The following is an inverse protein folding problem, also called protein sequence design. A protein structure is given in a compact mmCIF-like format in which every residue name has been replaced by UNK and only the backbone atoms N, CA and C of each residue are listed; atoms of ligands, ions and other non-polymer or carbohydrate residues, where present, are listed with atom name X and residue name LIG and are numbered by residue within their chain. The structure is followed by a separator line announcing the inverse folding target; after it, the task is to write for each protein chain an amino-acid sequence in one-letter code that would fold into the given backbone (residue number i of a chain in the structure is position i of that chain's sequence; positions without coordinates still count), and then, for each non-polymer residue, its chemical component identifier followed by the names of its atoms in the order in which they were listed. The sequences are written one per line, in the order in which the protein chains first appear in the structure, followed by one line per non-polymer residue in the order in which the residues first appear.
data_IF_459513676535
#
_entry.id   IF_459513676535
#
_cell.length_a   1.000
_cell.length_b   1.000
_cell.length_c   1.000
_cell.angle_alpha   90.00
_cell.angle_beta   90.00
_cell.angle_gamma   90.00
#
_symmetry.space_group_name_H-M   'P 1'
#
loop_
_entity.id
_entity.type
_entity.pdbx_description
1 polymer ?
#
# COMPACT_ATOMS: atom_id res chain seq x y z
N UNK A 1 22.16 7.52 15.29
CA UNK A 1 21.34 8.24 15.93
C UNK A 1 20.01 7.75 15.80
N UNK A 2 19.19 7.68 17.18
CA UNK A 2 17.83 7.09 17.46
C UNK A 2 16.73 8.54 16.53
N UNK A 3 16.15 8.30 15.46
CA UNK A 3 15.52 9.15 15.32
C UNK A 3 13.54 9.45 15.58
N UNK A 4 13.20 8.31 16.07
CA UNK A 4 11.96 8.10 16.13
C UNK A 4 11.69 6.79 17.28
N UNK A 5 10.40 6.56 17.97
CA UNK A 5 9.91 5.70 19.09
C UNK A 5 8.98 5.32 18.24
N UNK A 6 9.04 3.64 17.24
CA UNK A 6 8.02 3.33 16.56
C UNK A 6 7.25 2.36 17.16
N UNK A 7 5.72 2.31 16.72
CA UNK A 7 5.21 1.58 16.85
C UNK A 7 4.49 0.49 15.95
N UNK A 8 4.73 -0.09 15.90
CA UNK A 8 3.82 -1.15 15.61
C UNK A 8 2.70 -2.30 15.43
N UNK A 9 1.69 -1.73 15.15
CA UNK A 9 0.43 -1.78 15.37
C UNK A 9 -0.13 -3.30 14.33
N UNK A 10 -0.47 -4.56 14.96
CA UNK A 10 -0.68 -5.51 13.97
C UNK A 10 -3.15 -5.02 14.11
N UNK A 11 -3.24 -4.51 12.97
CA UNK A 11 -5.07 -4.30 12.72
C UNK A 11 -5.02 -5.08 11.48
N UNK A 12 -6.14 -5.10 11.16
CA UNK A 12 -7.67 -5.24 12.54
C UNK A 12 -7.15 -6.27 13.19
N UNK A 13 -8.37 -7.10 14.02
CA UNK A 13 -8.53 -8.16 14.69
C UNK A 13 -8.69 -9.29 14.37
N UNK A 14 -7.94 -10.14 14.13
CA UNK A 14 -7.46 -11.27 13.38
C UNK A 14 -6.43 -11.15 12.30
N UNK A 15 -5.82 -10.01 12.33
CA UNK A 15 -4.51 -10.20 11.98
C UNK A 15 -3.23 -10.28 12.90
N UNK A 16 -2.24 -11.40 12.36
CA UNK A 16 -1.14 -11.08 13.57
C UNK A 16 -1.65 -12.19 14.74
N UNK A 17 -1.14 -11.69 16.18
CA UNK A 17 -1.64 -11.80 17.55
C UNK A 17 -3.30 -10.94 17.71
N UNK A 18 -3.58 -9.98 16.83
CA UNK A 18 -4.51 -9.35 17.28
C UNK A 18 -5.91 -10.25 17.41
N UNK A 19 -6.95 -10.32 17.90
CA UNK A 19 -8.16 -10.83 18.16
C UNK A 19 -9.41 -10.05 18.69
N UNK A 20 -10.42 -10.64 18.63
CA UNK A 20 -11.72 -10.26 19.33
C UNK A 20 -12.37 -10.89 20.29
N UNK A 21 -12.33 -10.61 21.44
CA UNK A 21 -12.93 -11.87 22.47
C UNK A 21 -14.35 -12.64 21.97
N UNK A 22 -15.22 -12.18 21.46
CA UNK A 22 -16.34 -12.01 20.94
C UNK A 22 -15.80 -13.41 19.52
N UNK A 23 -15.01 -13.50 19.26
CA UNK A 23 -14.54 -14.39 17.55
C UNK A 23 -15.11 -13.89 16.48
N UNK A 24 -14.91 -12.32 16.35
CA UNK A 24 -15.50 -11.80 15.22
C UNK A 24 -14.46 -12.00 14.40
N UNK A 25 -14.26 -11.99 13.03
CA UNK A 25 -13.30 -11.82 12.30
C UNK A 25 -13.58 -10.45 11.08
N UNK A 26 -14.72 -10.32 11.29
CA UNK A 26 -15.75 -9.25 10.02
C UNK A 26 -15.18 -7.98 10.61
N UNK A 27 -14.79 -7.12 9.55
CA UNK A 27 -14.53 -5.78 9.41
C UNK A 27 -14.78 -5.17 8.19
N UNK A 28 -14.55 -3.38 8.27
CA UNK A 28 -15.01 -2.63 7.06
C UNK A 28 -13.44 -1.29 7.20
N UNK A 29 -13.25 -0.44 6.36
CA UNK A 29 -12.39 0.66 6.42
C UNK A 29 -13.08 1.35 7.85
N UNK A 30 -13.99 1.74 8.09
CA UNK A 30 -14.62 2.03 9.64
C UNK A 30 -14.59 1.88 10.42
N UNK A 31 -14.82 0.55 10.92
CA UNK A 31 -14.57 -0.17 11.74
C UNK A 31 -13.25 -0.32 12.47
N UNK A 32 -11.86 -0.79 11.34
CA UNK A 32 -10.60 -0.93 11.42
C UNK A 32 -10.24 0.32 12.06
N UNK A 33 -10.84 1.35 11.55
CA UNK A 33 -10.03 2.93 11.90
C UNK A 33 -10.61 3.42 13.08
N UNK A 34 -11.68 3.08 13.89
CA UNK A 34 -12.16 3.15 15.21
C UNK A 34 -11.62 2.17 16.12
N UNK A 35 -11.18 1.24 15.77
CA UNK A 35 -10.25 0.27 16.63
C UNK A 35 -8.89 0.59 17.06
N UNK A 36 -8.43 1.14 15.63
CA UNK A 36 -7.07 1.77 15.53
C UNK A 36 -6.85 3.06 16.34
N UNK A 37 -7.97 3.95 16.32
CA UNK A 37 -7.99 5.35 17.31
C UNK A 37 -8.08 5.00 18.88
N UNK A 38 -8.82 3.97 18.68
CA UNK A 38 -9.05 3.53 20.37
C UNK A 38 -7.78 2.76 20.80
N UNK A 39 -7.48 2.39 19.99
CA UNK A 39 -5.87 1.44 20.38
C UNK A 39 -4.50 2.51 20.24
N UNK A 40 -4.81 3.94 19.58
CA UNK A 40 -4.14 4.79 20.03
C UNK A 40 -3.99 5.75 21.06
N UNK A 41 -5.46 5.79 21.08
CA UNK A 41 -5.61 6.89 22.39
C UNK A 41 -4.86 5.48 23.74
N UNK A 42 -5.51 4.10 24.01
CA UNK A 42 -5.20 3.26 24.77
C UNK A 42 -3.64 3.49 25.00
N UNK A 43 -2.62 3.48 24.05
CA UNK A 43 -1.36 3.44 23.88
C UNK A 43 -1.04 4.72 24.45
N UNK A 44 -1.55 6.23 24.69
CA UNK A 44 -1.04 7.31 25.15
C UNK A 44 -1.70 7.36 26.76
N UNK A 45 -2.45 6.68 26.97
CA UNK A 45 -3.01 6.61 28.50
C UNK A 45 -2.37 5.44 29.00
N UNK A 46 -1.68 4.76 28.60
CA UNK A 46 -1.03 3.87 29.24
C UNK A 46 0.75 4.18 29.42
N UNK A 47 1.18 5.17 28.21
CA UNK A 47 2.28 5.47 28.17
C UNK A 47 2.40 7.30 28.23
N UNK A 48 2.02 7.84 28.72
CA UNK A 48 1.27 9.66 28.90
C UNK A 48 2.78 9.90 28.42
N UNK A 49 3.94 9.68 28.78
CA UNK A 49 4.93 10.58 28.64
C UNK A 49 5.61 10.82 27.62
N UNK A 50 4.82 9.78 26.05
CA UNK A 50 4.94 10.30 25.13
C UNK A 50 3.81 10.97 24.31
N UNK A 51 3.21 11.66 25.01
CA UNK A 51 1.75 12.57 24.96
C UNK A 51 2.21 13.75 24.17
N UNK A 52 3.39 14.07 24.43
CA UNK A 52 4.02 15.50 24.46
C UNK A 52 4.38 15.39 22.98
N UNK A 53 5.09 14.59 22.39
CA UNK A 53 5.89 14.32 21.21
C UNK A 53 5.35 14.53 20.10
N UNK A 54 6.00 14.82 18.85
CA UNK A 54 5.10 14.76 17.56
C UNK A 54 4.98 13.39 17.54
N UNK A 55 3.51 13.43 16.84
CA UNK A 55 3.13 12.15 16.50
C UNK A 55 2.83 11.84 15.05
N UNK A 56 3.01 10.87 14.54
CA UNK A 56 3.17 10.63 12.46
C UNK A 56 2.53 9.46 12.66
N UNK A 57 1.23 9.34 11.49
CA UNK A 57 0.71 7.86 11.31
C UNK A 57 1.48 7.51 9.81
N UNK A 58 2.01 6.59 9.76
CA UNK A 58 2.85 5.82 9.01
C UNK A 58 2.32 4.41 8.35
N UNK A 59 2.35 4.41 7.51
CA UNK A 59 1.94 3.23 6.76
C UNK A 59 2.32 2.37 5.43
N UNK A 60 2.09 1.21 4.61
CA UNK A 60 2.03 1.09 3.28
C UNK A 60 0.91 0.27 3.20
N UNK A 61 0.84 0.06 1.51
CA UNK A 61 0.27 -0.76 0.45
C UNK A 61 -1.08 -0.46 0.88
N UNK A 62 -2.38 -1.25 1.17
CA UNK A 62 -3.73 -0.88 1.56
C UNK A 62 -3.53 0.05 2.60
N UNK A 63 -2.53 0.35 3.37
CA UNK A 63 -2.37 1.17 4.85
C UNK A 63 -2.83 2.88 4.07
N UNK A 64 -2.64 2.79 2.50
CA UNK A 64 -2.96 4.07 1.86
C UNK A 64 -4.56 4.21 1.90
N UNK A 65 -5.19 3.77 2.99
CA UNK A 65 -6.34 4.02 2.81
C UNK A 65 -6.74 4.11 4.58
N UNK A 66 -6.13 3.21 5.37
CA UNK A 66 -5.99 3.37 6.51
C UNK A 66 -5.07 4.48 7.31
N UNK A 67 -4.34 4.78 6.54
CA UNK A 67 -3.61 5.93 6.92
C UNK A 67 -3.99 7.42 7.18
N UNK A 68 -4.51 7.89 5.83
CA UNK A 68 -5.65 9.36 5.95
C UNK A 68 -7.04 9.20 7.00
N UNK A 69 -7.57 7.88 6.78
CA UNK A 69 -8.77 7.61 8.07
C UNK A 69 -8.03 7.69 9.57
N UNK A 70 -7.09 7.30 9.53
CA UNK A 70 -6.66 7.25 11.16
C UNK A 70 -5.88 8.73 11.22
N UNK A 71 -5.09 9.37 10.54
CA UNK A 71 -5.00 10.94 10.66
C UNK A 71 -5.91 11.71 10.97
N UNK A 72 -7.23 11.63 10.36
CA UNK A 72 -8.32 12.39 10.20
C UNK A 72 -8.87 12.12 11.37
N UNK A 73 -8.86 10.77 11.80
CA UNK A 73 -9.94 10.62 12.84
C UNK A 73 -8.92 11.10 14.15
N UNK A 74 -7.98 11.58 14.12
CA UNK A 74 -6.80 11.96 15.21
C UNK A 74 -7.06 13.31 15.05
N UNK A 75 -7.42 13.81 13.99
CA UNK A 75 -7.27 15.40 14.18
C UNK A 75 -8.19 16.23 14.41
N UNK A 76 -9.55 15.18 13.80
CA UNK A 76 -11.09 16.06 14.20
C UNK A 76 -11.24 15.14 15.85
N UNK A 77 -10.57 14.64 16.52
CA UNK A 77 -10.35 14.23 17.87
C UNK A 77 -9.41 13.82 18.49
N UNK A 78 -8.30 15.01 18.91
CA UNK A 78 -6.91 14.58 18.97
C UNK A 78 -6.62 14.30 20.38
N UNK A 79 -7.12 14.31 21.27
CA UNK A 79 -7.22 13.66 23.24
C UNK A 79 -6.27 14.17 23.48
N UNK A 80 -5.45 15.42 23.06
CA UNK A 80 -3.97 15.62 23.14
C UNK A 80 -2.78 15.27 22.65
N UNK A 81 -3.09 14.17 21.57
CA UNK A 81 -2.27 13.86 20.79
C UNK A 81 -1.49 15.14 19.81
N UNK A 82 -0.38 14.69 19.62
CA UNK A 82 0.25 16.25 18.67
C UNK A 82 0.30 15.83 17.31
N UNK A 83 -0.53 15.53 16.56
CA UNK A 83 -0.16 14.62 15.19
C UNK A 83 0.57 15.69 14.33
N UNK A 84 1.28 15.54 13.59
CA UNK A 84 2.41 16.69 12.77
C UNK A 84 2.20 16.46 11.29
N UNK A 85 1.51 14.81 10.96
CA UNK A 85 1.76 14.42 9.45
C UNK A 85 1.57 12.73 9.68
N UNK A 86 1.51 12.72 8.35
CA UNK A 86 1.43 11.03 7.92
C UNK A 86 2.14 10.30 6.33
N UNK A 87 2.71 9.64 6.41
CA UNK A 87 3.54 9.06 5.26
C UNK A 87 2.88 7.50 5.07
N UNK A 88 2.58 7.98 3.64
CA UNK A 88 2.53 6.41 2.99
C UNK A 88 3.06 5.97 2.00
N UNK A 89 3.72 4.94 1.73
CA UNK A 89 4.56 3.81 1.02
C UNK A 89 3.65 3.16 -0.04
N UNK A 90 3.65 2.77 -1.13
CA UNK A 90 3.06 2.51 -1.89
C UNK A 90 1.55 2.11 -2.18
N UNK A 91 1.29 3.31 -1.07
CA UNK A 91 -0.49 2.61 -0.86
C UNK A 91 -1.35 2.85 -1.74
N UNK A 92 -2.27 2.29 -1.66
CA UNK A 92 -3.86 2.19 -2.58
C UNK A 92 -4.90 2.91 -2.20
N UNK A 93 -3.80 4.30 -2.97
CA UNK A 93 -4.75 5.70 -2.66
C UNK A 93 -5.78 5.94 -2.99
N UNK A 94 -5.52 5.49 -4.47
CA UNK A 94 -7.06 5.86 -5.25
C UNK A 94 -7.14 4.65 -6.02
N UNK A 95 -8.01 3.63 -6.55
CA UNK A 95 -7.99 2.62 -7.06
C UNK A 95 -8.04 2.92 -8.91
N UNK A 96 -8.99 3.65 -9.32
CA UNK A 96 -9.45 4.22 -10.82
C UNK A 96 -7.99 4.46 -11.26
N UNK A 97 -7.02 5.39 -10.56
CA UNK A 97 -5.75 5.90 -10.89
C UNK A 97 -4.70 4.55 -10.66
N UNK A 98 -4.48 3.83 -9.61
CA UNK A 98 -3.80 2.99 -10.35
C UNK A 98 -4.03 1.79 -10.83
N UNK A 99 -5.38 1.64 -11.40
CA UNK A 99 -5.88 0.73 -12.30
C UNK A 99 -5.13 1.16 -14.06
N UNK A 100 -5.67 2.21 -13.67
CA UNK A 100 -4.89 2.98 -15.25
C UNK A 100 -3.41 2.64 -15.24
N UNK A 101 -2.69 3.28 -14.05
CA UNK A 101 -1.54 3.12 -13.55
C UNK A 101 -0.66 1.95 -14.31
N UNK A 102 -1.35 0.56 -13.93
CA UNK A 102 -0.80 -0.55 -14.18
C UNK A 102 -0.99 -1.25 -15.64
N UNK A 103 -1.91 -0.32 -16.58
CA UNK A 103 -1.67 -1.11 -17.77
C UNK A 103 -0.56 0.18 -18.62
N UNK A 104 -0.63 0.99 -17.98
CA UNK A 104 0.50 2.00 -18.67
C UNK A 104 1.66 1.16 -18.23
N UNK A 105 1.98 1.25 -16.84
CA UNK A 105 3.09 0.37 -16.60
C UNK A 105 3.76 -0.70 -17.37
N UNK A 106 2.69 -1.73 -17.14
CA UNK A 106 2.82 -2.95 -18.12
C UNK A 106 3.62 -2.94 -19.47
N UNK A 107 3.03 -2.18 -20.30
CA UNK A 107 2.99 -1.74 -21.52
C UNK A 107 4.23 -1.04 -21.40
N UNK A 108 4.75 -0.05 -20.69
CA UNK A 108 6.29 1.00 -21.17
C UNK A 108 7.40 -0.21 -20.68
N UNK A 109 6.96 -0.95 -19.62
CA UNK A 109 8.01 -2.14 -19.08
C UNK A 109 8.40 -3.42 -19.66
N UNK A 110 7.50 -3.73 -20.59
CA UNK A 110 7.72 -4.33 -21.73
C UNK A 110 6.98 -5.67 -21.53
N UNK A 111 5.65 -5.67 -20.43
CA UNK A 111 4.79 -7.17 -20.14
C UNK A 111 4.45 -7.37 -21.46
N UNK A 112 4.27 -6.66 -22.04
CA UNK A 112 2.82 -7.21 -23.44
C UNK A 112 3.58 -5.99 -24.86
N UNK A 113 3.44 -6.41 -26.04
CA UNK A 113 3.84 -6.12 -27.00
C UNK A 113 2.87 -4.79 -27.82
N UNK A 114 2.86 -4.12 -28.70
CA UNK A 114 2.05 -3.38 -29.31
C UNK A 114 0.83 -3.96 -30.18
N UNK A 115 1.20 -4.85 -30.47
CA UNK A 115 -0.28 -5.69 -30.82
C UNK A 115 -1.41 -5.43 -30.27
N UNK A 116 -0.71 -5.80 -29.06
CA UNK A 116 -2.23 -6.35 -27.61
C UNK A 116 -2.18 -4.57 -27.05
N UNK A 117 -1.08 -3.63 -26.60
CA UNK A 117 -1.53 -2.25 -26.85
C UNK A 117 -2.14 -1.55 -27.19
N UNK A 118 -2.35 -1.98 -28.81
CA UNK A 118 -2.93 -0.89 -30.03
C UNK A 118 -4.16 -1.55 -29.52
N UNK A 119 -4.94 -2.86 -29.36
CA UNK A 119 -5.82 -3.46 -29.22
C UNK A 119 -6.82 -3.11 -27.86
N UNK A 120 -5.82 -2.91 -26.66
CA UNK A 120 -6.42 -2.27 -25.85
C UNK A 120 -7.07 -0.26 -25.37
N UNK A 121 -5.73 0.40 -26.11
CA UNK A 121 -5.98 1.75 -26.60
C UNK A 121 -6.95 2.06 -27.39
N UNK A 122 -7.09 1.13 -28.73
CA UNK A 122 -8.14 1.57 -29.51
C UNK A 122 -9.31 1.52 -29.23
N UNK A 123 -9.59 0.28 -27.93
CA UNK A 123 -10.89 0.46 -27.37
C UNK A 123 -11.29 0.82 -26.25
N UNK A 124 -10.46 0.75 -25.54
CA UNK A 124 -10.60 1.41 -24.08
C UNK A 124 -10.26 3.24 -24.32
N UNK A 125 -9.79 3.83 -24.87
CA UNK A 125 -9.41 5.31 -25.31
C UNK A 125 -10.01 5.88 -26.03
N UNK A 126 -10.30 7.31 -25.40
CA UNK A 126 -11.06 8.25 -26.01
C UNK A 126 -10.17 9.25 -26.78
N UNK A 127 -9.66 8.76 -28.04
CA UNK A 127 -9.01 9.88 -28.74
C UNK A 127 -7.19 9.88 -28.47
N UNK A 128 -6.61 10.85 -27.79
CA UNK A 128 -5.41 10.85 -27.14
C UNK A 128 -5.20 9.68 -26.17
N UNK A 129 -4.14 8.63 -26.27
CA UNK A 129 -4.05 7.96 -25.25
C UNK A 129 -3.36 8.49 -23.79
N UNK A 130 -3.94 9.06 -22.63
CA UNK A 130 -3.66 9.35 -21.42
C UNK A 130 -4.67 9.00 -20.61
N UNK A 131 -4.15 8.77 -19.23
CA UNK A 131 -5.27 8.47 -18.14
C UNK A 131 -6.36 9.37 -18.09
N UNK A 132 -6.63 10.74 -18.04
CA UNK A 132 -7.97 11.11 -19.01
C UNK A 132 -8.94 10.42 -19.73
N UNK A 133 -8.09 10.03 -20.76
CA UNK A 133 -9.12 9.47 -21.85
C UNK A 133 -9.30 8.23 -21.82
N UNK A 134 -8.40 7.33 -21.34
CA UNK A 134 -8.57 5.73 -20.92
C UNK A 134 -9.65 5.21 -20.07
N UNK A 135 -10.38 4.37 -20.07
CA UNK A 135 -11.01 3.63 -19.06
C UNK A 135 -10.40 2.20 -19.64
N UNK A 136 -9.78 1.69 -18.61
CA UNK A 136 -9.56 -0.12 -18.92
C UNK A 136 -10.19 -0.62 -17.99
N UNK A 137 -11.45 -0.77 -17.90
CA UNK A 137 -12.78 -1.07 -17.73
C UNK A 137 -13.10 -1.10 -16.30
N UNK A 138 -13.05 -0.03 -15.38
CA UNK A 138 -13.72 0.62 -14.59
C UNK A 138 -14.60 1.11 -14.61
N UNK A 139 -15.17 1.99 -15.68
CA UNK A 139 -16.96 2.39 -16.12
C UNK A 139 -17.44 1.46 -17.15
N UNK A 140 -16.33 1.53 -18.04
CA UNK A 140 -16.82 0.47 -19.60
C UNK A 140 -17.01 -0.85 -19.26
N UNK A 141 -18.30 -1.71 -19.63
CA UNK A 141 -18.26 -2.93 -19.79
C UNK A 141 -18.50 -3.71 -21.39
N UNK A 142 -18.07 -3.23 -22.63
CA UNK A 142 -17.70 -3.25 -23.59
C UNK A 142 -16.73 -4.59 -23.44
N UNK A 143 -16.92 -5.69 -24.34
CA UNK A 143 -16.12 -6.52 -24.07
C UNK A 143 -14.74 -6.70 -25.56
N UNK A 144 -15.19 -5.60 -26.45
CA UNK A 144 -14.14 -4.92 -26.69
C UNK A 144 -13.23 -4.17 -26.45
N UNK A 145 -13.60 -3.66 -24.79
CA UNK A 145 -12.17 -3.02 -24.26
C UNK A 145 -11.80 -3.95 -23.19
N UNK A 146 -13.07 -4.63 -22.31
CA UNK A 146 -12.86 -5.89 -21.17
C UNK A 146 -11.85 -6.74 -21.35
N UNK A 147 -11.68 -7.53 -22.57
CA UNK A 147 -11.46 -8.53 -22.80
C UNK A 147 -9.59 -8.16 -23.35
N UNK A 148 -9.28 -7.53 -24.77
CA UNK A 148 -7.69 -7.14 -24.36
C UNK A 148 -7.74 -6.30 -22.84
N UNK A 149 -7.79 -5.87 -21.92
CA UNK A 149 -7.47 -5.58 -20.72
C UNK A 149 -7.25 -7.01 -19.48
N UNK A 150 -8.15 -7.93 -20.08
CA UNK A 150 -8.07 -9.15 -19.13
C UNK A 150 -6.67 -9.83 -19.71
N UNK A 151 -6.35 -9.67 -20.65
CA UNK A 151 -5.32 -10.45 -21.59
C UNK A 151 -4.27 -10.09 -20.77
N UNK A 152 -4.08 -8.05 -20.67
CA UNK A 152 -2.69 -7.53 -20.55
C UNK A 152 -2.57 -8.40 -18.61
N UNK A 153 -3.92 -8.08 -18.12
CA UNK A 153 -4.23 -8.05 -16.97
C UNK A 153 -3.09 -9.62 -16.47
N UNK A 154 -4.04 -10.54 -17.00
CA UNK A 154 -3.17 -11.68 -16.88
C UNK A 154 -1.85 -11.83 -17.14
N UNK A 155 -1.06 -11.38 -18.01
CA UNK A 155 0.41 -11.12 -18.14
C UNK A 155 0.73 -10.85 -17.06
N UNK A 156 0.14 -9.33 -16.25
CA UNK A 156 0.84 -8.74 -15.58
C UNK A 156 0.77 -9.49 -14.27
N UNK A 157 -0.31 -10.38 -13.80
CA UNK A 157 -0.33 -11.42 -13.00
C UNK A 157 0.50 -12.72 -13.46
N UNK A 158 0.62 -12.55 -14.48
CA UNK A 158 1.26 -13.92 -15.14
C UNK A 158 2.58 -14.37 -14.42
N UNK A 159 2.44 -15.83 -14.43
CA UNK A 159 3.60 -16.81 -13.60
C UNK A 159 4.74 -16.67 -13.78
N UNK A 160 5.34 -15.88 -12.65
CA UNK A 160 6.96 -15.44 -12.20
C UNK A 160 6.94 -14.17 -12.20
N UNK A 161 5.98 -13.54 -12.46
CA UNK A 161 6.46 -12.13 -12.33
C UNK A 161 6.09 -11.78 -11.08
N UNK A 162 7.29 -10.98 -10.45
CA UNK A 162 7.21 -10.80 -9.18
C UNK A 162 6.66 -8.93 -8.82
N UNK A 163 5.33 -9.24 -8.72
CA UNK A 163 4.02 -8.36 -8.57
C UNK A 163 4.94 -6.73 -7.85
N UNK A 164 5.33 -7.57 -6.50
CA UNK A 164 6.07 -6.61 -5.48
C UNK A 164 7.16 -5.77 -5.79
N UNK A 165 7.81 -6.09 -6.64
CA UNK A 165 9.72 -5.80 -7.60
C UNK A 165 9.40 -6.36 -8.66
N UNK A 166 9.33 -5.89 -10.21
CA UNK A 166 9.21 -6.46 -11.67
C UNK A 166 10.29 -6.96 -11.92
N UNK A 167 11.57 -6.57 -11.08
CA UNK A 167 12.81 -6.74 -11.29
C UNK A 167 13.86 -7.56 -10.29
N UNK A 168 13.12 -8.45 -9.17
CA UNK A 168 13.25 -9.66 -8.31
C UNK A 168 12.99 -10.37 -9.05
N UNK A 169 12.99 -11.57 -9.02
CA UNK A 169 12.83 -13.56 -9.71
C UNK A 169 11.72 -13.74 -8.47
N UNK A 170 10.87 -14.49 -8.82
CA UNK A 170 9.89 -15.07 -8.09
C UNK A 170 10.36 -16.81 -8.59
N UNK A 171 10.30 -17.45 -6.89
CA UNK A 171 10.79 -18.87 -7.13
C UNK A 171 9.40 -18.91 -7.06
N UNK A 172 9.35 -19.57 -8.51
CA UNK A 172 7.47 -20.63 -8.18
C UNK A 172 8.12 -21.90 -7.67
N UNK A 173 8.03 -22.11 -6.15
CA UNK A 173 8.06 -23.46 -5.49
C UNK A 173 6.63 -23.95 -6.25
N UNK A 174 7.49 -24.88 -6.86
CA UNK A 174 5.94 -26.23 -7.04
C UNK A 174 5.66 -26.39 -5.54
N UNK A 175 5.01 -26.25 -4.99
CA UNK A 175 4.45 -26.83 -3.98
C UNK A 175 3.81 -28.13 -4.09
N UNK A 176 3.23 -29.49 -3.52
CA UNK A 176 3.02 -30.63 -4.00
C UNK A 176 1.42 -30.08 -3.57
N UNK A 177 0.59 -30.82 -4.45
CA UNK A 177 -0.77 -30.03 -4.42
C UNK A 177 -1.38 -30.12 -3.24
N UNK A 178 -1.07 -31.29 -2.38
CA UNK A 178 -1.46 -31.57 -0.30
C UNK A 178 -0.96 -31.35 0.04
N UNK A 179 0.05 -29.73 0.28
CA UNK A 179 0.04 -28.69 0.79
C UNK A 179 -0.91 -27.19 0.66
N UNK A 180 -1.76 -27.25 -1.19
CA UNK A 180 -2.12 -26.42 -1.33
C UNK A 180 -3.83 -26.70 -0.76
N UNK A 181 -3.87 -27.63 -0.32
CA UNK A 181 -4.99 -28.12 0.37
C UNK A 181 -5.21 -27.81 1.52
N UNK A 182 -4.23 -27.56 2.49
CA UNK A 182 -4.14 -26.66 3.72
C UNK A 182 -4.22 -25.21 3.52
N UNK A 183 -4.86 -24.64 4.19
CA UNK A 183 -4.89 -23.00 4.23
C UNK A 183 -3.80 -22.62 4.38
N UNK A 184 -2.68 -22.51 3.35
CA UNK A 184 -1.35 -21.91 3.80
C UNK A 184 -1.10 -20.64 3.53
N UNK A 185 -0.68 -19.48 4.81
CA UNK A 185 -0.83 -18.16 5.08
C UNK A 185 -0.33 -17.49 3.76
N UNK A 186 0.68 -17.97 2.74
CA UNK A 186 1.15 -17.94 1.75
C UNK A 186 0.27 -17.26 0.42
N UNK A 187 -0.88 -18.26 0.31
CA UNK A 187 -1.77 -18.24 -0.58
C UNK A 187 -3.01 -17.24 -0.38
N UNK A 188 -2.99 -17.12 1.00
CA UNK A 188 -3.81 -15.79 1.44
C UNK A 188 -3.38 -14.35 1.43
N UNK A 189 -2.07 -14.01 1.38
CA UNK A 189 -1.48 -12.61 0.94
C UNK A 189 -1.87 -12.60 -0.47
N UNK A 190 -2.10 -13.73 -1.31
CA UNK A 190 -1.62 -12.86 -2.66
C UNK A 190 -2.77 -12.97 -3.29
N UNK A 191 -4.07 -14.03 -2.46
CA UNK A 191 -5.64 -13.58 -2.75
C UNK A 191 -5.97 -12.29 -2.51
N UNK A 192 -5.63 -11.51 -1.36
CA UNK A 192 -5.70 -10.11 -0.61
C UNK A 192 -5.52 -9.21 -1.92
N UNK A 193 -4.11 -9.73 -2.80
CA UNK A 193 -2.80 -8.55 -3.26
C UNK A 193 -4.13 -8.71 -4.87
N UNK A 194 -4.84 -9.49 -5.15
CA UNK A 194 -5.07 -10.57 -6.50
C UNK A 194 -6.52 -9.49 -6.17
N UNK A 195 -6.85 -9.68 -5.29
CA UNK A 195 -8.50 -8.82 -4.91
C UNK A 195 -8.52 -7.53 -5.49
N UNK A 196 -7.12 -6.79 -4.20
CA UNK A 196 -6.77 -5.98 -4.68
C UNK A 196 -7.32 -4.84 -5.98
N UNK A 197 -5.70 -5.37 -7.02
CA UNK A 197 -5.93 -5.71 -8.27
C UNK A 197 -6.75 -5.76 -9.01
N UNK A 198 -7.73 -6.32 -8.90
CA UNK A 198 -8.85 -6.72 -9.47
C UNK A 198 -10.16 -5.34 -9.40
N UNK A 199 -9.78 -5.23 -8.29
CA UNK A 199 -10.66 -3.76 -7.80
C UNK A 199 -10.25 -2.74 -8.28
N UNK A 200 -8.84 -2.58 -8.55
CA UNK A 200 -7.89 -1.73 -9.38
C UNK A 200 -8.77 -0.94 -10.39
N UNK A 201 -8.79 -2.36 -11.16
CA UNK A 201 -9.17 -2.05 -12.66
C UNK A 201 -10.58 -2.46 -12.87
N UNK A 202 -11.35 -2.44 -12.06
CA UNK A 202 -13.16 -2.76 -12.32
C UNK A 202 -13.15 -3.71 -12.68
N UNK A 203 -12.66 -4.73 -12.78
CA UNK A 203 -12.79 -6.26 -13.07
C UNK A 203 -13.38 -7.23 -11.94
N UNK A 204 -14.10 -8.47 -12.68
CA UNK A 204 -14.69 -9.27 -11.71
C UNK A 204 -13.67 -10.11 -11.62
N UNK A 205 -13.61 -10.85 -9.97
CA UNK A 205 -12.27 -11.89 -9.31
C UNK A 205 -12.95 -12.85 -10.10
N UNK A 206 -11.77 -13.39 -11.12
CA UNK A 206 -11.37 -15.08 -11.50
C UNK A 206 -11.35 -15.98 -10.01
N UNK A 207 -11.67 -17.05 -10.14
CA UNK A 207 -11.57 -18.02 -8.99
C UNK A 207 -10.45 -18.71 -9.20
N UNK A 208 -9.66 -18.04 -10.24
CA UNK A 208 -7.84 -18.80 -10.34
C UNK A 208 -7.27 -18.04 -10.06
N UNK A 209 -6.51 -18.75 -8.68
CA UNK A 209 -5.72 -18.47 -7.63
C UNK A 209 -4.18 -19.16 -8.43
N UNK A 210 -3.62 -18.08 -8.78
CA UNK A 210 -2.04 -18.38 -9.37
C UNK A 210 -1.51 -18.64 -8.20
N UNK A 211 -0.72 -19.13 -7.60
CA UNK A 211 0.69 -18.96 -6.52
C UNK A 211 1.43 -17.83 -6.99
N UNK A 212 2.14 -17.02 -6.86
CA UNK A 212 3.01 -15.82 -6.59
C UNK A 212 3.52 -15.60 -5.28
N UNK A 213 4.21 -16.61 -4.63
CA UNK A 213 5.04 -16.47 -3.23
C UNK A 213 6.57 -15.66 -3.84
N UNK A 214 6.49 -14.82 -4.51
CA UNK A 214 7.56 -13.77 -4.51
C UNK A 214 8.91 -13.49 -3.29
N UNK A 215 8.33 -13.37 -2.15
CA UNK A 215 8.80 -13.48 -1.14
C UNK A 215 8.81 -14.35 -0.08
N UNK A 216 9.95 -15.06 0.32
CA UNK A 216 9.93 -15.96 1.29
C UNK A 216 9.19 -15.48 2.44
N UNK A 217 8.35 -16.14 3.48
CA UNK A 217 8.50 -15.78 4.69
C UNK A 217 8.23 -16.74 5.79
N UNK A 218 8.40 -17.99 5.47
CA UNK A 218 8.91 -19.14 6.47
C UNK A 218 9.52 -18.34 7.32
N UNK A 219 10.47 -17.77 7.59
CA UNK A 219 11.56 -17.06 8.59
C UNK A 219 10.59 -16.57 9.95
N UNK A 220 9.63 -15.95 8.85
CA UNK A 220 8.31 -15.32 9.89
C UNK A 220 7.70 -15.81 10.59
N UNK A 221 6.92 -16.95 9.88
CA UNK A 221 6.22 -17.49 10.32
C UNK A 221 6.95 -18.89 11.79
N UNK A 222 7.96 -18.89 11.34
CA UNK A 222 8.93 -19.79 12.33
C UNK A 222 9.36 -19.12 13.14
N UNK A 223 9.64 -17.95 13.17
CA UNK A 223 10.19 -17.28 14.38
C UNK A 223 8.71 -16.57 15.17
N UNK A 224 7.87 -16.09 14.96
CA UNK A 224 6.46 -15.77 15.85
C UNK A 224 6.06 -16.52 15.83
N UNK A 225 5.72 -18.19 15.45
CA UNK A 225 5.36 -19.14 16.46
C UNK A 225 5.82 -19.66 17.79
N UNK A 226 7.05 -19.45 17.63
CA UNK A 226 7.88 -19.94 19.30
C UNK A 226 7.47 -19.65 20.38
N UNK A 227 7.31 -20.29 20.76
CA UNK A 227 7.16 -20.32 22.45
C UNK A 227 7.54 -19.13 23.16
N UNK A 228 8.67 -19.20 23.12
CA UNK A 228 9.92 -18.34 23.88
C UNK A 228 9.54 -17.17 23.45
N UNK A 229 9.40 -16.91 21.98
CA UNK A 229 8.47 -15.28 21.31
C UNK A 229 7.52 -15.14 21.81
N UNK A 230 6.82 -15.92 21.95
CA UNK A 230 4.88 -15.48 21.96
C UNK A 230 4.88 -15.29 23.62
N UNK A 231 6.10 -15.86 24.68
CA UNK A 231 5.81 -15.54 25.96
C UNK A 231 6.51 -13.79 26.32
N UNK A 232 8.00 -14.08 25.62
CA UNK A 232 8.36 -12.57 25.45
C UNK A 232 7.63 -11.49 25.01
N UNK A 233 6.83 -11.85 23.73
CA UNK A 233 5.85 -10.93 23.21
C UNK A 233 4.99 -10.48 24.20
N UNK A 234 4.38 -11.10 25.30
CA UNK A 234 3.41 -11.54 26.06
C UNK A 234 1.72 -11.69 25.33
N UNK A 235 1.97 -12.47 24.83
CA UNK A 235 0.59 -12.55 23.49
C UNK A 235 0.04 -14.15 23.17
N UNK A 236 0.52 -14.78 24.32
CA UNK A 236 0.20 -16.17 25.26
C UNK A 236 -1.84 -16.23 24.87
N UNK A 237 -2.39 -15.26 25.18
CA UNK A 237 -3.74 -15.08 24.93
C UNK A 237 -4.36 -15.01 23.64
N UNK A 238 -3.37 -14.68 22.93
CA UNK A 238 -4.16 -14.65 21.38
C UNK A 238 -4.10 -16.13 20.93
N UNK A 239 -5.42 -16.86 20.28
CA UNK A 239 -5.93 -17.57 19.75
C UNK A 239 -5.46 -17.86 18.34
N UNK A 240 -4.82 -17.12 18.05
CA UNK A 240 -3.60 -17.45 16.60
C UNK A 240 -3.17 -18.06 16.54
N UNK A 241 -2.61 -18.77 15.41
CA UNK A 241 -0.93 -19.14 15.13
C UNK A 241 -0.89 -17.57 14.02
N UNK A 242 0.29 -17.23 14.58
CA UNK A 242 0.87 -16.13 13.71
C UNK A 242 1.00 -15.67 12.17
N UNK A 243 0.46 -15.36 11.46
CA UNK A 243 0.66 -15.27 9.89
C UNK A 243 0.83 -14.17 9.31
N UNK A 244 1.50 -13.68 8.07
CA UNK A 244 2.05 -12.46 7.78
C UNK A 244 0.33 -11.70 7.55
N UNK A 245 -0.11 -12.48 6.81
CA UNK A 245 -1.87 -12.08 6.24
C UNK A 245 -2.88 -13.23 6.90
N UNK A 246 -3.51 -12.14 7.23
CA UNK A 246 -4.71 -13.38 8.11
C UNK A 246 -5.55 -13.80 7.22
N UNK A 247 -5.98 -15.32 7.08
CA UNK A 247 -6.74 -15.84 6.28
C UNK A 247 -8.10 -16.13 7.02
N UNK A 248 -8.24 -15.43 7.97
CA UNK A 248 -9.62 -15.50 8.46
C UNK A 248 -10.46 -14.28 8.74
N UNK A 249 -9.79 -13.02 8.46
CA UNK A 249 -10.45 -11.63 7.78
C UNK A 249 -11.39 -11.60 7.22
N UNK A 250 -12.60 -11.25 7.10
CA UNK A 250 -13.58 -10.93 6.84
C UNK A 250 -13.87 -9.51 6.18
N UNK A 251 -12.96 -8.82 5.65
CA UNK A 251 -13.04 -7.53 5.53
C UNK A 251 -13.52 -6.84 4.08
N UNK A 252 -14.80 -6.01 4.44
CA UNK A 252 -15.42 -5.41 3.23
C UNK A 252 -15.38 -3.58 3.18
N UNK A 253 -14.07 -3.24 2.08
CA UNK A 253 -13.94 -2.08 1.33
C UNK A 253 -14.74 -1.05 1.04
N UNK A 254 -14.71 -0.21 1.96
CA UNK A 254 -15.82 0.99 2.22
C UNK A 254 -15.14 2.13 0.77
N UNK A 255 -13.66 2.07 0.82
CA UNK A 255 -13.43 3.42 -0.08
C UNK A 255 -12.60 3.33 -1.32
N UNK A 256 -12.84 3.96 -2.50
CA UNK A 256 -12.27 3.40 -3.39
C UNK A 256 -10.85 4.63 -3.81
N UNK A 257 -11.42 6.07 -3.19
CA UNK A 257 -10.38 6.91 -3.63
C UNK A 257 -10.07 7.25 -2.06
N UNK A 258 -8.93 7.89 -1.78
CA UNK A 258 -8.58 8.76 -0.36
C UNK A 258 -8.68 10.18 -0.57
N UNK A 259 -8.98 10.62 -1.82
CA UNK A 259 -9.14 12.00 -2.41
C UNK A 259 -9.84 12.85 -1.55
N UNK A 260 -10.40 13.07 -0.82
CA UNK A 260 -11.46 14.42 -0.40
C UNK A 260 -10.76 13.78 1.11
N UNK A 261 -10.26 12.51 1.65
CA UNK A 261 -9.91 12.81 3.44
C UNK A 261 -8.26 13.52 3.62
N UNK A 262 -7.56 13.62 2.55
CA UNK A 262 -5.95 13.93 2.33
C UNK A 262 -6.20 15.44 1.37
N UNK A 263 -7.47 15.58 0.93
CA UNK A 263 -7.83 17.00 0.78
C UNK A 263 -7.80 17.65 2.21
N UNK A 264 -8.85 16.99 2.93
CA UNK A 264 -9.25 17.55 4.70
C UNK A 264 -7.92 18.06 5.30
N UNK A 265 -7.07 16.94 5.31
CA UNK A 265 -5.87 16.91 6.14
C UNK A 265 -4.85 17.61 5.62
N UNK A 266 -4.86 18.00 4.33
CA UNK A 266 -3.87 19.19 3.80
C UNK A 266 -4.81 20.57 4.34
N UNK A 267 -5.66 20.70 4.08
CA UNK A 267 -6.62 21.97 4.49
C UNK A 267 -6.92 22.12 6.17
N UNK A 268 -6.16 21.56 6.67
CA UNK A 268 -5.64 21.66 8.03
C UNK A 268 -4.90 22.84 8.56
N UNK A 269 -3.83 22.48 7.41
CA UNK A 269 -3.05 23.53 7.13
C UNK A 269 -1.71 23.96 8.39
N UNK A 270 -1.42 22.07 8.76
CA UNK A 270 -0.61 22.06 10.16
C UNK A 270 0.17 20.91 9.62
N UNK A 271 -0.74 20.01 9.24
CA UNK A 271 -0.10 18.48 8.95
C UNK A 271 0.70 18.29 7.39
N UNK A 272 1.79 17.55 7.90
CA UNK A 272 2.86 17.32 6.90
C UNK A 272 2.05 16.17 5.85
N UNK A 273 1.86 15.48 4.52
CA UNK A 273 1.67 14.91 3.87
C UNK A 273 2.67 14.08 2.93
N UNK A 274 2.97 12.78 2.72
CA UNK A 274 4.46 12.58 2.27
C UNK A 274 3.60 11.28 1.52
N UNK A 275 3.82 11.06 0.40
CA UNK A 275 3.21 9.99 -0.51
C UNK A 275 4.76 9.43 -1.40
N UNK A 276 4.84 8.47 -0.96
CA UNK A 276 6.26 7.84 -1.97
C UNK A 276 5.87 6.38 -2.08
N UNK A 277 6.73 6.32 -3.06
CA UNK A 277 6.63 4.71 -4.42
C UNK A 277 8.26 4.39 -4.34
N UNK A 278 8.01 3.36 -4.26
CA UNK A 278 9.40 2.08 -5.46
C UNK A 278 8.96 2.82 -6.71
N UNK A 279 9.60 2.96 -7.28
CA UNK A 279 9.59 2.77 -9.07
C UNK A 279 9.49 1.44 -9.87
N UNK A 280 9.55 0.43 -9.20
CA UNK A 280 9.53 -0.74 -10.10
C UNK A 280 8.67 -1.68 -8.79
N UNK A 281 7.18 -1.25 -8.40
CA UNK A 281 6.36 -1.66 -7.78
C UNK A 281 5.58 -1.73 -8.79
N UNK A 282 4.77 -3.21 -8.82
CA UNK A 282 3.31 -3.45 -9.56
C UNK A 282 2.13 -3.15 -8.75
N UNK A 283 2.05 -3.60 -7.89
CA UNK A 283 0.70 -3.70 -6.80
C UNK A 283 0.40 -2.33 -6.73
N UNK A 284 1.04 -1.08 -6.58
CA UNK A 284 0.38 0.23 -6.14
C UNK A 284 1.75 1.01 -7.08
N UNK A 285 1.13 0.84 -8.54
CA UNK A 285 2.46 1.95 -9.17
C UNK A 285 2.63 3.07 -9.07
N UNK A 286 3.97 4.30 -9.09
CA UNK A 286 4.27 5.05 -8.91
C UNK A 286 3.35 6.03 -9.72
N UNK A 287 3.21 5.96 -10.62
CA UNK A 287 2.29 6.56 -11.72
C UNK A 287 0.64 6.96 -10.77
N UNK A 288 0.23 5.89 -10.14
CA UNK A 288 -1.25 6.12 -9.99
C UNK A 288 -1.07 7.14 -8.29
N UNK A 289 0.20 6.84 -7.70
CA UNK A 289 0.61 8.06 -6.43
C UNK A 289 0.51 9.07 -6.85
N UNK A 290 1.85 9.44 -8.32
CA UNK A 290 1.55 11.10 -8.29
C UNK A 290 0.64 11.36 -9.21
N UNK A 291 -0.26 10.63 -10.10
CA UNK A 291 -1.61 11.28 -10.28
C UNK A 291 -2.64 11.23 -9.20
N UNK A 292 -2.77 10.45 -8.22
CA UNK A 292 -3.31 11.06 -7.50
C UNK A 292 -3.19 12.14 -6.24
N UNK A 293 -1.49 12.65 -6.20
CA UNK A 293 -1.04 13.66 -5.62
C UNK A 293 -1.27 15.04 -6.21
N UNK A 294 -1.12 14.92 -7.99
CA UNK A 294 -1.47 16.21 -8.69
C UNK A 294 -3.43 16.15 -8.81
N UNK A 295 -3.77 14.97 -8.35
CA UNK A 295 -5.69 14.89 -8.78
C UNK A 295 -5.99 15.98 -7.02
N UNK A 296 -5.46 16.32 -6.29
CA UNK A 296 -5.51 17.09 -4.96
C UNK A 296 -5.63 17.83 -5.53
N UNK A 297 -5.12 18.81 -6.29
CA UNK A 297 -5.60 20.20 -6.95
C UNK A 297 -4.49 21.35 -6.69
N UNK A 298 -3.66 21.15 -5.65
CA UNK A 298 -2.68 21.86 -5.21
C UNK A 298 -1.54 22.07 -6.29
N UNK A 299 -1.39 23.94 -6.04
CA UNK A 299 0.07 24.22 -6.88
C UNK A 299 1.09 23.61 -6.66
N UNK A 300 2.09 23.04 -7.52
CA UNK A 300 3.41 22.69 -7.45
C UNK A 300 3.99 24.02 -6.73
N UNK A 301 5.35 23.63 -5.51
CA UNK A 301 6.19 24.37 -4.76
C UNK A 301 7.44 24.64 -5.21
N UNK A 302 7.88 23.44 -6.02
CA UNK A 302 8.72 22.99 -6.44
C UNK A 302 8.93 22.60 -8.17
N UNK A 303 10.12 22.51 -8.41
CA UNK A 303 10.17 21.82 -9.72
C UNK A 303 10.13 20.39 -9.19
N UNK A 304 9.70 19.20 -10.38
CA UNK A 304 10.55 17.84 -10.04
C UNK A 304 12.09 17.80 -10.50
N UNK A 305 12.44 16.86 -9.11
CA UNK A 305 13.76 16.76 -9.15
C UNK A 305 14.05 15.79 -8.52
N UNK A 306 15.58 15.23 -8.46
CA UNK A 306 16.49 14.43 -8.22
C UNK A 306 16.50 14.54 -6.89
N UNK A 307 16.53 13.15 -6.07
CA UNK A 307 16.95 13.96 -4.34
C UNK A 307 18.08 12.65 -4.26
N UNK A 308 18.93 13.07 -3.28
CA UNK A 308 20.31 12.39 -3.09
C UNK A 308 20.62 11.69 -2.13
N UNK A 309 21.37 10.41 -1.83
CA UNK A 309 21.97 10.15 -0.44
C UNK A 309 23.71 9.95 -0.88
N UNK A 310 24.04 10.68 -0.15
CA UNK A 310 25.13 11.37 -1.03
C UNK A 310 25.63 11.46 -2.45
N UNK A 311 26.21 10.71 -3.37
CA UNK A 311 26.60 10.84 -4.79
C UNK A 311 25.34 10.13 -5.65
N UNK A 312 24.28 9.49 -4.83
CA UNK A 312 23.74 8.20 -5.62
C UNK A 312 22.33 9.31 -5.80
N UNK A 313 21.82 9.42 -6.79
CA UNK A 313 19.92 10.03 -7.15
C UNK A 313 20.10 8.79 -6.65
N UNK A 314 18.50 8.70 -5.14
CA UNK A 314 18.05 7.90 -4.93
C UNK A 314 16.51 7.78 -5.64
N UNK A 315 16.09 9.31 -6.17
CA UNK A 315 14.92 9.13 -7.06
C UNK A 315 14.46 10.54 -7.07
N UNK A 316 13.23 10.75 -7.14
CA UNK A 316 12.72 11.86 -7.27
C UNK A 316 11.43 12.37 -6.89
N UNK A 317 11.50 13.46 -6.47
CA UNK A 317 10.76 14.80 -5.62
C UNK A 317 10.19 15.70 -6.53
N UNK A 318 8.90 15.55 -6.21
CA UNK A 318 7.91 17.33 -6.18
C UNK A 318 7.30 17.47 -4.88
N UNK A 319 7.43 19.02 -4.32
CA UNK A 319 6.61 19.40 -3.77
C UNK A 319 5.41 20.08 -4.25
N UNK A 320 4.01 20.42 -3.25
CA UNK A 320 3.02 21.20 -3.21
C UNK A 320 2.91 21.92 -2.35
N UNK A 321 1.50 22.92 -2.72
CA UNK A 321 0.99 23.26 -1.32
C UNK A 321 0.13 22.21 -0.55
N UNK A 322 -0.14 23.01 0.43
CA UNK A 322 -0.61 22.40 1.72
C UNK A 322 -0.05 21.23 2.42
N UNK A 323 1.53 21.29 2.37
CA UNK A 323 2.66 20.68 2.46
C UNK A 323 2.80 19.11 2.00
N UNK A 324 2.21 18.67 1.30
CA UNK A 324 2.16 17.77 0.49
C UNK A 324 3.66 17.04 -0.12
N UNK A 325 3.76 16.63 -0.14
CA UNK A 325 4.92 16.07 -1.22
C UNK A 325 4.95 14.41 -1.73
N UNK A 326 5.56 14.29 -2.97
CA UNK A 326 5.18 13.37 -3.46
C UNK A 326 6.90 12.92 -3.59
N UNK A 327 7.01 11.62 -3.89
CA UNK A 327 8.41 10.87 -3.65
C UNK A 327 8.62 9.47 -4.49
N UNK A 328 9.93 9.72 -5.46
CA UNK A 328 9.79 8.06 -6.26
C UNK A 328 11.16 7.83 -5.16
N UNK A 329 11.12 6.15 -4.95
CA UNK A 329 12.31 5.51 -5.16
C UNK A 329 13.11 4.59 -5.78
N UNK A 330 13.98 4.90 -6.05
CA UNK A 330 14.93 4.27 -8.02
C UNK A 330 15.30 2.99 -7.61
N UNK A 331 14.51 2.01 -8.04
CA UNK A 331 14.95 0.72 -7.97
C UNK A 331 14.26 0.21 -6.61
N UNK A 332 13.09 0.20 -5.99
CA UNK A 332 12.27 -0.05 -5.08
C UNK A 332 11.28 -0.22 -5.61
N UNK A 333 10.75 -1.72 -4.76
CA UNK A 333 9.72 -2.13 -5.46
C UNK A 333 8.74 -1.69 -4.43
N UNK A 334 7.39 -2.56 -4.03
CA UNK A 334 6.62 -2.17 -2.61
C UNK A 334 6.72 -2.10 -1.57
N UNK A 335 7.64 -2.89 -1.02
CA UNK A 335 8.25 -2.79 0.03
C UNK A 335 9.83 -2.16 0.14
N UNK A 336 9.13 -0.70 -0.07
CA UNK A 336 10.36 0.86 0.01
C UNK A 336 11.56 0.47 1.07
N UNK A 337 11.42 -0.12 2.78
CA UNK A 337 12.45 -0.38 3.55
C UNK A 337 13.49 -1.52 3.21
N UNK A 338 12.98 -2.66 2.36
CA UNK A 338 13.29 -3.74 2.21
C UNK A 338 14.20 -3.73 0.99
N UNK A 339 13.84 -2.85 -0.23
CA UNK A 339 14.95 -3.08 -1.36
C UNK A 339 15.76 -1.74 -1.08
N UNK A 340 15.22 -0.71 -0.04
CA UNK A 340 16.08 0.08 -0.23
C UNK A 340 16.27 1.40 1.18
N UNK A 341 16.90 0.24 2.02
CA UNK A 341 16.76 0.94 3.44
C UNK A 341 17.96 1.71 3.99
N UNK A 342 18.78 2.17 3.03
CA UNK A 342 19.64 3.43 3.09
C UNK A 342 18.69 4.65 2.70
N UNK A 343 18.07 4.59 1.47
CA UNK A 343 17.25 5.34 0.85
C UNK A 343 15.89 5.79 1.56
N UNK A 344 15.48 4.96 2.23
CA UNK A 344 14.43 4.94 3.11
C UNK A 344 14.54 5.79 4.52
N UNK A 345 15.38 5.51 5.06
CA UNK A 345 16.02 5.98 6.04
C UNK A 345 16.05 7.42 6.28
N UNK A 346 17.15 7.69 5.01
CA UNK A 346 17.70 9.27 4.53
C UNK A 346 15.57 10.15 4.72
N UNK A 347 14.83 9.77 3.79
CA UNK A 347 14.15 10.07 3.25
C UNK A 347 12.82 10.02 4.34
N UNK A 348 12.44 9.40 5.27
CA UNK A 348 11.90 9.75 6.84
C UNK A 348 11.95 10.45 7.66
N UNK A 349 14.09 10.35 7.67
CA UNK A 349 14.71 11.12 8.54
C UNK A 349 14.57 12.63 8.20
N UNK A 350 14.53 12.95 7.04
CA UNK A 350 13.92 14.43 6.29
C UNK A 350 12.59 14.47 6.96
N UNK A 351 11.82 13.89 6.21
CA UNK A 351 10.53 14.00 6.10
C UNK A 351 10.09 14.64 7.98
N UNK A 352 10.42 13.54 9.26
CA UNK A 352 10.31 14.05 10.36
C UNK A 352 10.93 15.16 10.60
N UNK A 353 11.90 15.59 10.23
CA UNK A 353 13.41 16.53 10.99
C UNK A 353 12.82 17.82 9.86
N UNK A 354 11.78 18.29 9.10
CA UNK A 354 11.54 19.03 8.20
C UNK A 354 12.94 19.63 7.42
N UNK A 355 13.72 18.64 6.80
CA UNK A 355 14.26 18.85 6.22
C UNK A 355 14.24 18.64 4.93
N UNK A 356 14.63 19.16 3.02
CA UNK A 356 14.40 18.69 2.23
C UNK A 356 15.03 17.50 1.54
N UNK A 357 14.49 16.86 0.98
CA UNK A 357 14.98 15.42 0.13
C UNK A 357 16.12 16.09 -0.55
#
# INVERSE_FOLDING_TARGET
MQIANVIFLEAPAGVGYSYDPSGSNSTDDYNATEDNYRAVLEFFDNFPQFRQNDFYVTGESYAGVFVPLLAQRLLDQPHGINLKGYAIGNGAVDFELHGKAIMFFGYYHGLFGDDLWNEVTSNCCNGTVSKETCDFAWYTHDPACVDPVNIAYEIILGRGLNLYNLYVPCDIKTLPRELLSRRHPEITSQYATLQLLTKMLGLQTSDTVVDHNCYNQDNLLLYYNRRDVIEALHVEQSPHVWVPCSTILNFTQQHTTMREVVQQLAESGHLKGLIYHGDVDMACPFQGGEWFTRSLGYETTSQYKMWHVGPIIAGFVQTFANNITFVTVKGAGHMVPMDKAQESLVMISNFLSNRPF
#
